data_IF_477582539992
#
_entry.id   IF_477582539992
#
_cell.length_a   1.000
_cell.length_b   1.000
_cell.length_c   1.000
_cell.angle_alpha   90.00
_cell.angle_beta   90.00
_cell.angle_gamma   90.00
#
_symmetry.space_group_name_H-M   'P 1'
#
loop_
_entity.id
_entity.type
_entity.pdbx_description
1 polymer ?
#
# COMPACT_ATOMS: atom_id res chain seq x y z
N UNK A 1 48.90 -39.16 -57.74
CA UNK A 1 47.57 -38.41 -57.35
C UNK A 1 47.61 -38.15 -55.88
N UNK A 2 47.52 -36.95 -55.65
CA UNK A 2 48.57 -36.16 -54.28
C UNK A 2 48.11 -35.79 -53.12
N UNK A 3 49.72 -35.77 -52.11
CA UNK A 3 49.35 -35.81 -50.86
C UNK A 3 48.78 -34.67 -50.26
N UNK A 4 48.66 -33.40 -51.48
CA UNK A 4 47.88 -32.23 -50.96
C UNK A 4 46.33 -32.36 -50.56
N UNK A 5 45.89 -33.56 -50.89
CA UNK A 5 43.82 -33.80 -50.82
C UNK A 5 43.79 -33.96 -49.06
N UNK A 6 45.18 -34.77 -48.76
CA UNK A 6 45.12 -35.69 -47.23
C UNK A 6 45.48 -34.54 -46.45
N UNK A 7 45.68 -33.26 -46.95
CA UNK A 7 46.29 -32.34 -45.96
C UNK A 7 45.01 -30.65 -45.89
N UNK A 8 44.06 -30.96 -46.88
CA UNK A 8 42.94 -30.78 -46.95
C UNK A 8 41.86 -30.60 -45.98
N UNK A 9 41.74 -31.96 -45.82
CA UNK A 9 41.17 -32.71 -45.61
C UNK A 9 40.92 -32.28 -44.20
N UNK A 10 42.42 -32.57 -43.60
CA UNK A 10 42.61 -32.25 -42.05
C UNK A 10 42.17 -31.15 -41.30
N UNK A 11 42.91 -30.12 -42.41
CA UNK A 11 42.86 -28.97 -42.26
C UNK A 11 41.14 -28.25 -42.29
N UNK A 12 40.18 -29.05 -42.98
CA UNK A 12 38.55 -28.94 -42.57
C UNK A 12 38.00 -29.22 -41.43
N UNK A 13 38.41 -30.52 -41.08
CA UNK A 13 38.35 -31.43 -40.07
C UNK A 13 38.69 -30.48 -39.07
N UNK A 14 39.39 -29.76 -39.15
CA UNK A 14 40.42 -28.49 -37.45
C UNK A 14 39.04 -27.73 -37.29
N UNK A 15 38.78 -27.00 -38.69
CA UNK A 15 37.99 -25.59 -38.65
C UNK A 15 36.06 -25.83 -38.65
N UNK A 16 35.88 -26.93 -38.76
CA UNK A 16 34.50 -27.90 -38.24
C UNK A 16 34.28 -27.64 -36.97
N UNK A 17 35.30 -28.54 -36.20
CA UNK A 17 35.53 -29.29 -34.97
C UNK A 17 35.84 -27.49 -34.13
N UNK A 18 36.22 -26.71 -34.86
CA UNK A 18 36.65 -25.18 -34.12
C UNK A 18 35.72 -24.54 -34.05
N UNK A 19 34.84 -24.76 -35.05
CA UNK A 19 33.35 -23.58 -35.34
C UNK A 19 32.01 -24.51 -34.14
N UNK A 20 31.73 -25.53 -34.01
CA UNK A 20 31.10 -26.49 -33.36
C UNK A 20 32.04 -25.97 -31.89
N UNK A 21 32.93 -25.94 -31.72
CA UNK A 21 33.04 -25.25 -29.92
C UNK A 21 33.49 -23.68 -30.02
N UNK A 22 33.06 -22.94 -30.68
CA UNK A 22 33.05 -21.53 -30.79
C UNK A 22 31.43 -21.55 -30.32
N UNK A 23 30.38 -22.33 -31.40
CA UNK A 23 28.99 -22.61 -31.66
C UNK A 23 28.50 -22.98 -29.79
N UNK A 24 29.68 -23.67 -29.00
CA UNK A 24 28.88 -24.31 -28.18
C UNK A 24 29.42 -23.07 -26.48
N UNK A 25 30.17 -22.16 -26.98
CA UNK A 25 30.41 -21.83 -25.57
C UNK A 25 30.04 -20.34 -26.18
N UNK A 26 28.66 -19.93 -26.65
CA UNK A 26 27.46 -18.99 -26.74
C UNK A 26 26.98 -19.42 -25.04
N UNK A 27 27.72 -19.40 -23.74
CA UNK A 27 26.80 -19.46 -22.79
C UNK A 27 25.38 -18.91 -22.59
N UNK A 28 24.56 -19.87 -23.04
CA UNK A 28 23.01 -19.42 -22.58
C UNK A 28 22.77 -19.99 -21.35
N UNK A 29 23.39 -18.09 -20.93
CA UNK A 29 22.64 -17.29 -19.71
C UNK A 29 21.25 -17.94 -20.29
N UNK A 30 20.64 -18.60 -19.89
CA UNK A 30 19.20 -19.00 -19.25
C UNK A 30 18.88 -17.70 -17.71
N UNK A 31 19.06 -16.60 -18.50
CA UNK A 31 17.87 -15.84 -17.57
C UNK A 31 16.95 -16.65 -17.03
N UNK A 32 16.90 -17.42 -15.69
CA UNK A 32 16.40 -17.77 -14.53
C UNK A 32 14.59 -17.19 -15.14
N UNK A 33 14.03 -17.62 -15.36
CA UNK A 33 12.75 -16.65 -15.82
C UNK A 33 12.19 -16.72 -14.44
N UNK A 34 12.32 -15.54 -13.10
CA UNK A 34 11.90 -15.01 -12.16
C UNK A 34 10.16 -15.83 -12.16
N UNK A 35 9.99 -16.70 -11.57
CA UNK A 35 8.68 -17.24 -12.00
C UNK A 35 8.28 -16.12 -11.00
N UNK A 36 7.32 -15.19 -11.81
CA UNK A 36 6.31 -14.41 -10.78
C UNK A 36 5.96 -15.23 -9.18
N UNK A 37 5.73 -13.93 -8.35
CA UNK A 37 4.48 -14.58 -7.53
C UNK A 37 3.48 -14.95 -7.26
N UNK A 38 3.22 -16.31 -7.02
CA UNK A 38 2.23 -16.97 -7.13
C UNK A 38 1.04 -16.91 -5.58
N UNK A 39 -0.16 -16.00 -5.42
CA UNK A 39 -0.22 -16.13 -3.72
C UNK A 39 -1.65 -17.28 -4.10
N UNK A 40 -1.87 -17.95 -2.67
CA UNK A 40 -3.82 -18.42 -2.69
C UNK A 40 -4.08 -17.98 -1.42
N UNK A 41 -5.07 -17.83 -1.65
CA UNK A 41 -6.18 -17.41 -0.14
C UNK A 41 -5.97 -18.54 1.22
N UNK A 42 -5.68 -18.10 2.10
CA UNK A 42 -5.52 -19.03 3.26
C UNK A 42 -7.50 -18.53 4.13
N UNK A 43 -8.06 -19.63 3.56
CA UNK A 43 -9.29 -19.60 4.07
C UNK A 43 -9.81 -19.85 5.57
N UNK A 44 -8.82 -20.16 6.39
CA UNK A 44 -8.61 -20.26 8.15
C UNK A 44 -8.00 -19.41 8.36
N UNK A 45 -7.25 -18.04 7.67
CA UNK A 45 -7.32 -16.80 8.56
C UNK A 45 -8.26 -15.65 8.43
N UNK A 46 -8.28 -14.66 8.87
CA UNK A 46 -7.94 -14.64 10.27
C UNK A 46 -9.22 -15.68 11.16
N UNK A 47 -8.26 -17.01 12.67
CA UNK A 47 -9.22 -17.48 13.02
C UNK A 47 -10.92 -16.98 13.78
N UNK A 48 -11.41 -17.67 14.07
CA UNK A 48 -12.75 -16.76 14.38
C UNK A 48 -12.03 -16.09 15.66
N UNK A 49 -12.81 -15.14 16.37
CA UNK A 49 -12.54 -14.32 16.74
C UNK A 49 -13.23 -14.74 18.22
N UNK A 50 -13.38 -14.24 19.66
CA UNK A 50 -13.31 -14.63 20.56
C UNK A 50 -14.96 -13.86 21.11
N UNK A 51 -15.83 -13.90 21.96
CA UNK A 51 -16.92 -12.95 22.10
C UNK A 51 -17.72 -12.95 21.19
N UNK A 52 -18.00 -13.68 20.04
CA UNK A 52 -18.64 -13.46 18.90
C UNK A 52 -18.24 -12.32 18.55
N UNK A 53 -17.11 -11.35 18.17
CA UNK A 53 -16.92 -10.90 18.06
C UNK A 53 -16.91 -10.81 15.91
N UNK A 54 -17.28 -9.17 15.50
CA UNK A 54 -17.16 -9.39 13.88
C UNK A 54 -16.23 -7.82 13.45
N UNK A 55 -15.68 -7.65 12.28
CA UNK A 55 -14.96 -7.20 12.25
C UNK A 55 -15.66 -6.37 11.06
N UNK A 56 -16.05 -4.84 11.26
CA UNK A 56 -16.25 -4.12 9.96
C UNK A 56 -15.35 -3.76 8.82
N UNK A 57 -15.41 -2.76 8.08
CA UNK A 57 -14.83 -2.41 7.07
C UNK A 57 -12.89 -2.95 7.47
N UNK A 58 -12.01 -2.93 6.80
CA UNK A 58 -10.71 -2.91 6.88
C UNK A 58 -10.17 -1.66 7.03
N UNK A 59 -10.04 -0.65 7.50
CA UNK A 59 -9.77 0.41 7.09
C UNK A 59 -8.13 0.56 6.96
N UNK A 60 -7.12 -0.11 7.26
CA UNK A 60 -5.87 -0.30 7.07
C UNK A 60 -4.98 -1.51 7.86
N UNK A 61 -3.80 -1.93 7.44
CA UNK A 61 -3.44 -3.55 7.57
C UNK A 61 -1.66 -3.20 7.63
N UNK A 62 -1.06 -3.49 8.60
CA UNK A 62 0.37 -3.47 8.44
C UNK A 62 0.83 -4.98 9.22
N UNK A 63 2.19 -4.92 8.69
CA UNK A 63 3.01 -6.27 9.32
C UNK A 63 4.08 -5.21 9.97
N UNK A 64 4.22 -6.22 11.69
CA UNK A 64 5.40 -5.80 12.30
C UNK A 64 6.79 -6.32 12.04
N UNK A 65 7.88 -6.33 13.17
CA UNK A 65 8.65 -7.07 12.87
C UNK A 65 9.00 -8.32 13.25
N UNK A 66 7.72 -8.67 13.90
CA UNK A 66 7.77 -9.64 14.36
C UNK A 66 7.29 -10.77 13.61
N UNK A 67 6.42 -10.41 12.69
CA UNK A 67 5.22 -10.66 11.04
C UNK A 67 4.36 -10.82 12.38
N UNK A 68 3.91 -10.18 13.25
CA UNK A 68 2.53 -10.13 13.28
C UNK A 68 1.96 -9.22 12.48
N UNK A 69 0.48 -9.67 11.90
CA UNK A 69 -0.70 -9.43 11.00
C UNK A 69 -1.53 -7.50 12.24
N UNK A 70 -1.18 -6.88 11.67
CA UNK A 70 -1.88 -5.18 13.12
C UNK A 70 -3.16 -4.92 11.84
N UNK A 71 -4.09 -5.01 12.25
CA UNK A 71 -5.62 -4.40 11.87
C UNK A 71 -6.35 -3.43 11.89
N UNK A 72 -6.48 -2.30 11.18
CA UNK A 72 -7.33 -1.42 11.68
C UNK A 72 -8.84 -1.83 11.04
N UNK A 73 -9.24 -1.83 11.49
CA UNK A 73 -10.97 -2.09 11.48
C UNK A 73 -11.87 -1.24 11.85
N UNK A 74 -13.03 -0.98 11.38
CA UNK A 74 -14.31 0.30 11.53
C UNK A 74 -15.40 -0.27 12.17
N UNK A 75 -15.32 -0.23 13.52
CA UNK A 75 -16.51 -1.08 14.31
C UNK A 75 -17.72 -0.32 13.67
N UNK A 76 -18.36 1.01 13.55
CA UNK A 76 -18.96 1.72 13.33
C UNK A 76 -19.32 1.66 11.59
N UNK A 77 -18.82 0.31 10.99
CA UNK A 77 -19.57 -0.16 9.22
C UNK A 77 -19.95 -1.03 9.44
N UNK A 78 -20.26 -1.53 10.49
CA UNK A 78 -21.08 -2.71 11.12
C UNK A 78 -22.50 -2.28 11.24
N UNK A 79 -23.52 -3.35 10.64
CA UNK A 79 -24.75 -2.90 10.21
C UNK A 79 -25.75 -3.34 11.16
N UNK A 80 -26.22 -2.72 11.86
CA UNK A 80 -27.66 -3.28 12.60
C UNK A 80 -28.16 -4.56 12.78
N UNK A 81 -28.18 -4.83 11.89
CA UNK A 81 -28.56 -6.66 12.13
C UNK A 81 -27.55 -7.89 11.78
N UNK A 82 -26.03 -7.41 11.68
CA UNK A 82 -25.10 -8.10 12.01
C UNK A 82 -24.36 -8.02 13.31
N UNK A 83 -24.32 -6.78 13.98
CA UNK A 83 -24.55 -6.29 15.63
C UNK A 83 -25.63 -6.61 16.39
N UNK A 84 -26.09 -7.85 15.86
CA UNK A 84 -27.74 -8.10 16.99
C UNK A 84 -27.50 -8.62 18.79
N UNK A 85 -26.07 -8.36 18.89
CA UNK A 85 -26.21 -8.84 20.20
C UNK A 85 -25.28 -7.52 21.25
N UNK A 86 -25.22 -6.43 20.25
CA UNK A 86 -24.55 -5.16 20.60
C UNK A 86 -25.44 -4.54 21.73
N UNK A 87 -25.21 -4.61 23.16
CA UNK A 87 -26.17 -3.89 23.94
C UNK A 87 -26.14 -2.31 24.03
N UNK A 88 -25.43 -1.60 23.06
CA UNK A 88 -25.83 -0.02 22.54
C UNK A 88 -26.88 -0.08 21.78
N UNK A 89 -27.70 -1.36 20.96
CA UNK A 89 -28.73 -1.10 20.32
C UNK A 89 -29.51 -2.18 20.88
N UNK A 90 -30.87 -1.90 20.48
CA UNK A 90 -32.30 -2.79 21.00
C UNK A 90 -31.73 -4.25 20.49
N UNK A 91 -31.02 -5.60 21.87
CA UNK A 91 -30.75 -6.47 21.17
C UNK A 91 -32.06 -7.82 20.45
N UNK A 92 -31.40 -7.61 19.34
CA UNK A 92 -31.98 -8.28 17.91
C UNK A 92 -31.43 -9.93 18.61
N UNK A 93 -30.31 -10.37 18.58
CA UNK A 93 -29.91 -11.78 18.69
C UNK A 93 -28.81 -12.11 19.31
N UNK A 94 -28.55 -13.25 19.55
CA UNK A 94 -27.26 -13.41 20.18
C UNK A 94 -26.06 -13.30 20.41
N UNK A 95 -26.25 -13.27 18.45
CA UNK A 95 -24.77 -12.72 17.83
C UNK A 95 -25.15 -11.09 17.02
N UNK A 96 -24.31 -10.19 16.93
CA UNK A 96 -22.97 -10.26 17.09
C UNK A 96 -22.43 -8.96 18.20
N UNK A 97 -20.83 -8.81 18.02
CA UNK A 97 -20.49 -7.61 18.57
C UNK A 97 -19.52 -6.93 17.74
N UNK A 98 -19.65 -5.68 17.78
CA UNK A 98 -18.37 -5.25 17.08
C UNK A 98 -16.76 -5.76 17.78
N UNK A 99 -15.71 -5.83 16.91
CA UNK A 99 -14.28 -6.22 18.02
C UNK A 99 -13.66 -4.98 18.28
N UNK A 100 -12.90 -4.31 18.90
CA UNK A 100 -12.08 -3.02 19.24
C UNK A 100 -11.08 -2.74 17.26
N UNK A 101 -11.50 -1.51 17.08
CA UNK A 101 -10.38 -1.51 15.97
C UNK A 101 -9.34 -1.65 15.58
N UNK A 102 -8.07 -1.83 17.14
CA UNK A 102 -7.45 -2.01 16.47
C UNK A 102 -7.05 -3.56 16.74
N UNK A 103 -7.11 -4.47 16.15
CA UNK A 103 -6.52 -5.91 16.29
C UNK A 103 -5.01 -6.56 15.97
N UNK A 104 -4.45 -7.01 16.67
CA UNK A 104 -2.72 -7.92 16.15
C UNK A 104 -3.52 -9.62 16.54
N UNK A 105 -2.31 -10.23 15.34
CA UNK A 105 -2.83 -11.41 15.14
C UNK A 105 -0.87 -11.88 14.98
N UNK A 106 -1.02 -12.97 14.75
CA UNK A 106 0.14 -14.39 14.49
C UNK A 106 -0.28 -14.14 13.15
N UNK A 107 0.84 -15.15 12.64
CA UNK A 107 0.80 -15.54 11.41
C UNK A 107 -0.23 -16.67 10.94
N UNK A 108 -0.37 -17.64 11.94
CA UNK A 108 -1.15 -18.53 12.44
C UNK A 108 -3.09 -18.12 12.54
N UNK A 109 -3.21 -16.74 12.59
CA UNK A 109 -4.17 -16.14 12.69
C UNK A 109 -4.93 -15.93 14.00
N UNK A 110 -4.40 -16.24 15.08
CA UNK A 110 -4.50 -16.31 16.65
C UNK A 110 -4.47 -14.96 17.05
N UNK A 111 -5.47 -13.94 17.53
CA UNK A 111 -5.42 -12.90 17.99
C UNK A 111 -4.67 -12.91 19.14
N UNK A 112 -3.81 -11.90 19.15
CA UNK A 112 -2.76 -12.08 20.25
C UNK A 112 -3.29 -10.59 20.91
N UNK A 113 -3.94 -9.33 20.50
CA UNK A 113 -3.90 -8.19 21.37
C UNK A 113 -5.40 -7.46 20.27
N UNK A 114 -5.92 -6.73 20.90
CA UNK A 114 -7.10 -5.71 21.26
C UNK A 114 -7.44 -4.55 22.15
N UNK A 115 -7.25 -3.46 21.09
CA UNK A 115 -7.42 -2.22 21.96
C UNK A 115 -8.19 -1.35 20.71
N UNK A 116 -8.25 0.24 21.25
CA UNK A 116 -8.37 1.08 20.31
C UNK A 116 -9.94 1.71 20.66
N UNK A 117 -10.11 2.95 19.76
CA UNK A 117 -12.00 3.40 20.14
C UNK A 117 -11.17 5.14 20.95
N UNK A 118 -12.65 5.82 20.90
CA UNK A 118 -12.58 6.99 21.47
C UNK A 118 -11.95 7.08 22.85
N UNK A 119 -11.41 7.78 23.60
CA UNK A 119 -10.82 8.08 24.93
C UNK A 119 -9.96 9.04 25.15
N UNK A 120 -10.17 9.54 26.45
CA UNK A 120 -9.35 10.77 26.86
C UNK A 120 -7.82 11.05 26.46
N UNK A 121 -8.03 12.42 26.51
CA UNK A 121 -6.54 12.87 25.85
C UNK A 121 -6.10 13.01 24.37
N UNK A 122 -6.59 12.28 23.53
CA UNK A 122 -6.36 12.33 22.27
C UNK A 122 -8.22 12.30 21.06
N UNK A 123 -7.81 12.06 20.43
CA UNK A 123 -8.75 12.66 19.02
C UNK A 123 -8.78 11.44 18.38
N UNK A 124 -9.41 10.70 18.91
CA UNK A 124 -9.63 9.32 18.13
C UNK A 124 -10.58 9.84 16.40
N UNK A 125 -10.08 9.32 15.07
CA UNK A 125 -10.98 9.86 14.08
C UNK A 125 -12.46 9.04 13.90
N UNK A 126 -12.87 9.59 12.91
CA UNK A 126 -14.37 9.36 13.20
C UNK A 126 -14.09 8.08 11.94
N UNK A 127 -13.34 7.93 11.23
CA UNK A 127 -13.27 6.54 10.17
C UNK A 127 -11.64 6.48 10.42
N UNK A 128 -11.58 4.93 10.32
CA UNK A 128 -10.61 4.64 10.82
C UNK A 128 -10.03 3.97 8.96
N UNK A 129 -8.40 4.56 9.44
CA UNK A 129 -7.76 4.31 7.78
C UNK A 129 -6.42 3.72 7.87
N UNK A 130 -5.63 4.42 7.71
CA UNK A 130 -3.90 4.05 8.02
C UNK A 130 -3.59 3.48 9.42
N UNK A 131 -3.06 2.29 9.45
CA UNK A 131 -2.25 1.72 10.56
C UNK A 131 -1.03 1.67 9.75
N UNK A 132 0.48 1.93 11.13
CA UNK A 132 1.82 1.30 10.99
C UNK A 132 2.30 1.04 12.25
N UNK A 133 3.20 -0.06 12.39
CA UNK A 133 3.96 -0.58 13.11
C UNK A 133 5.04 -0.23 13.63
N UNK A 134 5.69 0.56 14.04
CA UNK A 134 7.06 0.69 14.46
C UNK A 134 8.22 -0.49 14.96
N UNK A 135 9.61 -0.61 15.03
CA UNK A 135 10.21 -1.78 15.59
C UNK A 135 10.05 -1.57 16.82
N UNK A 136 9.88 -0.42 17.39
CA UNK A 136 9.90 0.22 18.60
C UNK A 136 8.31 -1.11 19.66
N UNK A 137 7.52 -1.42 18.79
CA UNK A 137 6.21 -1.58 18.83
C UNK A 137 5.21 -0.30 19.22
N UNK A 138 5.17 0.69 18.71
CA UNK A 138 4.50 1.70 18.53
C UNK A 138 2.87 1.43 17.38
N UNK A 139 2.14 2.20 18.10
CA UNK A 139 1.24 1.93 16.82
C UNK A 139 0.84 3.11 16.25
N UNK A 140 0.96 3.24 14.96
CA UNK A 140 0.46 5.30 14.64
C UNK A 140 -1.02 4.67 13.15
N UNK A 141 -1.76 5.22 14.06
CA UNK A 141 -2.72 5.02 13.23
C UNK A 141 -3.53 6.88 12.63
N UNK A 142 -3.84 6.57 11.20
CA UNK A 142 -4.76 7.88 10.52
C UNK A 142 -6.11 7.63 10.32
N UNK A 143 -6.98 8.91 10.34
CA UNK A 143 -8.32 8.53 9.39
C UNK A 143 -8.57 9.20 8.70
N UNK A 144 -9.65 9.37 7.89
CA UNK A 144 -10.36 9.66 6.60
C UNK A 144 -11.79 10.52 6.71
N UNK A 145 -12.04 10.42 8.42
CA UNK A 145 -13.46 10.97 8.59
C UNK A 145 -13.52 12.38 7.89
N UNK A 146 -14.86 12.87 7.81
CA UNK A 146 -14.86 13.93 7.34
C UNK A 146 -14.28 15.10 8.49
N UNK A 147 -13.98 15.30 9.38
CA UNK A 147 -13.27 15.73 10.13
C UNK A 147 -11.82 15.52 10.60
N UNK A 148 -11.59 14.15 10.21
CA UNK A 148 -10.10 13.83 10.46
C UNK A 148 -9.14 14.38 9.80
N UNK A 149 -8.02 14.82 10.21
CA UNK A 149 -7.23 15.84 10.63
C UNK A 149 -6.21 15.78 10.98
N UNK A 150 -5.93 14.30 11.45
CA UNK A 150 -4.97 14.11 12.65
C UNK A 150 -4.22 12.56 12.57
N UNK A 151 -3.35 12.42 12.73
CA UNK A 151 -2.79 11.09 13.03
C UNK A 151 -2.02 10.83 14.37
N UNK A 152 -2.31 10.21 14.98
CA UNK A 152 -2.12 9.78 16.98
C UNK A 152 -1.02 8.43 16.86
N UNK A 153 -0.07 8.38 17.56
CA UNK A 153 0.69 7.21 18.09
C UNK A 153 0.19 6.83 19.20
N UNK A 154 0.66 5.69 19.70
CA UNK A 154 0.24 4.93 20.93
C UNK A 154 1.17 3.61 20.79
N UNK A 155 1.64 3.11 22.47
CA UNK A 155 2.69 2.04 22.68
C UNK A 155 1.49 0.46 21.98
N UNK A 156 2.16 -0.08 21.97
CA UNK A 156 1.69 -1.64 21.59
C UNK A 156 0.08 -1.95 22.49
N UNK A 157 0.20 -1.36 23.77
CA UNK A 157 -1.12 -1.66 24.62
C UNK A 157 -1.94 -0.80 24.82
N UNK A 158 -1.98 -0.42 23.81
CA UNK A 158 -3.32 1.10 23.48
C UNK A 158 -3.16 2.35 24.28
N UNK A 159 -1.97 2.78 24.82
CA UNK A 159 -1.78 4.44 25.78
C UNK A 159 -1.51 5.41 24.71
N UNK A 160 -1.66 5.96 24.78
CA UNK A 160 -1.58 7.45 23.66
C UNK A 160 -0.14 7.83 24.17
N UNK A 161 0.80 7.95 22.83
CA UNK A 161 2.08 8.50 23.83
C UNK A 161 2.41 10.31 22.80
N UNK A 162 1.49 10.53 21.45
CA UNK A 162 1.35 12.02 20.96
C UNK A 162 0.59 12.20 19.60
N UNK A 163 -0.13 13.49 19.16
CA UNK A 163 -0.13 13.38 17.69
C UNK A 163 0.05 14.21 17.51
N UNK A 164 0.02 13.99 15.88
CA UNK A 164 0.36 15.87 14.86
C UNK A 164 -1.23 15.80 14.44
N UNK A 165 -1.86 17.22 14.49
CA UNK A 165 -2.96 17.73 13.91
C UNK A 165 -4.22 17.90 14.89
N UNK A 166 -5.22 18.08 14.91
CA UNK A 166 -6.74 17.79 15.68
C UNK A 166 -7.79 18.15 14.75
N UNK A 167 -8.97 17.40 15.08
CA UNK A 167 -9.97 17.57 14.36
C UNK A 167 -10.77 18.66 13.58
N UNK A 168 -11.13 19.20 12.38
CA UNK A 168 -11.40 19.75 11.37
C UNK A 168 -12.27 20.24 10.68
N UNK A 169 -12.95 21.30 10.47
CA UNK A 169 -14.03 21.24 9.66
C UNK A 169 -13.67 22.13 8.64
N UNK A 170 -12.23 22.93 8.38
CA UNK A 170 -11.66 23.91 7.71
C UNK A 170 -11.68 23.24 6.32
N UNK A 171 -11.77 24.38 5.54
CA UNK A 171 -11.04 23.48 4.32
C UNK A 171 -10.37 22.95 3.62
N UNK A 172 -9.64 22.78 2.23
CA UNK A 172 -8.69 21.96 2.19
C UNK A 172 -7.49 23.08 2.53
N UNK A 173 -6.44 23.00 2.64
CA UNK A 173 -4.79 23.29 2.79
C UNK A 173 -3.96 22.91 2.93
N UNK A 174 -3.50 22.01 1.34
CA UNK A 174 -2.25 21.26 1.47
C UNK A 174 -1.42 22.05 1.47
N UNK A 175 -0.78 23.29 1.90
CA UNK A 175 0.13 24.07 2.44
C UNK A 175 0.17 24.46 4.15
N UNK A 176 -0.53 23.62 4.73
CA UNK A 176 -0.33 24.00 6.05
C UNK A 176 0.84 22.88 6.90
N UNK A 177 1.44 22.85 7.74
CA UNK A 177 2.22 22.03 7.66
C UNK A 177 2.15 21.42 9.14
N UNK A 178 0.87 22.13 9.73
CA UNK A 178 0.32 21.47 11.13
C UNK A 178 -0.72 21.06 11.52
N UNK A 179 -1.73 21.15 9.85
CA UNK A 179 -2.94 20.11 10.23
C UNK A 179 -2.81 19.03 9.05
N UNK A 180 -3.61 17.84 9.28
CA UNK A 180 -3.23 17.04 8.01
C UNK A 180 -5.24 16.95 7.14
N UNK A 181 -5.24 16.21 6.30
CA UNK A 181 -5.80 16.54 5.10
C UNK A 181 -6.94 15.38 5.16
N UNK A 182 -7.18 14.47 5.75
CA UNK A 182 -7.66 13.38 5.87
C UNK A 182 -7.04 12.09 5.48
N UNK A 183 -5.83 12.06 6.58
CA UNK A 183 -4.74 11.06 5.87
C UNK A 183 -4.83 9.75 5.62
N UNK A 184 -4.67 9.68 4.30
CA UNK A 184 -4.92 7.90 4.12
C UNK A 184 -3.72 6.20 4.52
N UNK A 185 -2.69 7.09 4.27
CA UNK A 185 -1.72 5.77 4.96
C UNK A 185 -0.47 6.52 5.32
N UNK A 186 0.27 5.15 6.29
CA UNK A 186 1.78 5.84 7.11
C UNK A 186 2.79 4.93 6.73
N UNK A 187 3.93 5.62 6.60
CA UNK A 187 4.81 4.90 6.63
C UNK A 187 6.37 5.52 7.17
N UNK A 188 7.40 4.30 7.80
CA UNK A 188 8.17 5.45 8.49
C UNK A 188 9.66 4.88 7.81
N UNK A 189 10.41 5.58 7.26
CA UNK A 189 12.07 4.87 7.31
C UNK A 189 12.66 5.73 8.76
N UNK A 190 12.45 4.17 9.57
CA UNK A 190 13.27 4.43 10.82
C UNK A 190 14.31 4.91 10.46
N UNK A 191 15.56 4.29 9.83
CA UNK A 191 17.23 4.69 10.03
C UNK A 191 17.01 6.09 9.95
N UNK A 192 16.08 6.74 9.21
CA UNK A 192 16.19 8.31 8.90
C UNK A 192 15.36 8.89 10.36
N UNK A 193 14.33 8.34 10.94
CA UNK A 193 13.51 8.56 12.00
C UNK A 193 12.17 9.61 10.84
N UNK A 194 11.86 9.50 9.85
CA UNK A 194 11.20 9.86 8.95
C UNK A 194 9.61 9.28 8.46
N UNK A 195 9.00 9.80 9.44
CA UNK A 195 7.00 9.31 8.91
C UNK A 195 6.43 10.10 8.13
N UNK A 196 6.39 9.58 7.23
CA UNK A 196 5.68 9.64 5.81
C UNK A 196 4.02 9.47 5.49
N UNK A 197 3.44 10.45 5.19
CA UNK A 197 2.14 10.47 5.08
C UNK A 197 1.48 10.92 4.12
N UNK A 198 0.87 10.02 3.21
CA UNK A 198 -0.27 10.19 2.13
C UNK A 198 -1.81 10.95 2.57
N UNK A 199 -1.45 12.35 2.39
CA UNK A 199 -2.57 13.47 3.51
C UNK A 199 -2.88 13.89 2.33
N UNK A 200 -4.66 12.92 1.70
CA UNK A 200 -4.68 12.70 0.38
C UNK A 200 -5.82 13.02 0.13
N UNK A 201 -7.24 12.18 1.27
CA UNK A 201 -8.97 12.47 1.35
C UNK A 201 -9.43 14.14 0.87
N UNK A 202 -8.45 14.68 1.52
CA UNK A 202 -9.01 16.51 1.50
C UNK A 202 -7.38 17.14 1.24
N UNK A 203 -6.67 16.95 1.58
CA UNK A 203 -5.05 17.44 1.15
C UNK A 203 -4.51 16.84 -0.14
N UNK A 204 -3.84 17.36 -0.83
CA UNK A 204 -2.90 16.74 -2.59
C UNK A 204 -1.56 16.29 -2.47
N UNK A 205 -1.16 15.96 -1.14
CA UNK A 205 0.57 16.20 -0.84
C UNK A 205 0.94 14.81 -0.25
N UNK A 206 2.11 14.21 -0.24
CA UNK A 206 2.80 13.67 0.79
C UNK A 206 3.83 14.52 1.83
N UNK A 207 3.36 14.50 3.21
CA UNK A 207 4.07 15.39 3.84
C UNK A 207 4.99 14.31 5.02
N UNK A 208 5.96 14.87 5.58
CA UNK A 208 7.17 14.21 6.31
C UNK A 208 7.45 14.81 7.63
N UNK A 209 6.78 14.39 8.49
CA UNK A 209 7.39 14.72 9.87
C UNK A 209 8.66 13.78 10.23
N UNK A 210 9.70 14.26 11.50
CA UNK A 210 10.35 13.61 12.44
C UNK A 210 9.40 12.47 13.16
N UNK A 211 9.65 11.43 13.03
CA UNK A 211 9.17 10.24 13.78
C UNK A 211 9.06 10.80 15.31
N UNK A 212 9.85 11.22 15.80
CA UNK A 212 10.37 10.89 17.11
C UNK A 212 9.58 12.39 17.78
N UNK A 213 9.83 13.75 17.10
CA UNK A 213 10.14 15.03 17.47
C UNK A 213 8.57 15.33 17.27
N UNK A 214 7.56 14.63 16.01
CA UNK A 214 6.83 15.31 15.05
C UNK A 214 7.00 16.78 14.28
N UNK A 215 8.07 17.08 14.28
CA UNK A 215 8.95 18.17 13.96
C UNK A 215 8.80 18.07 12.17
N UNK A 216 8.04 19.33 11.55
CA UNK A 216 7.40 19.32 9.89
C UNK A 216 9.01 19.16 9.66
N UNK A 217 9.14 18.25 8.73
CA UNK A 217 10.35 18.10 7.51
C UNK A 217 10.42 18.52 6.67
N UNK A 218 9.81 18.06 5.34
CA UNK A 218 9.51 18.52 4.35
C UNK A 218 7.78 18.31 3.64
N UNK A 219 7.41 18.33 2.68
CA UNK A 219 6.31 18.07 1.83
C UNK A 219 6.67 17.96 0.35
N UNK A 220 5.27 17.50 -0.90
CA UNK A 220 5.44 17.83 -1.84
C UNK A 220 4.46 17.10 -2.49
N UNK A 221 3.72 18.31 -3.90
CA UNK A 221 2.91 17.13 -4.58
C UNK A 221 3.20 16.63 -5.38
N UNK A 222 2.29 16.89 -7.03
CA UNK A 222 2.20 15.62 -7.62
C UNK A 222 3.81 16.28 -8.56
N UNK A 223 4.11 14.83 -9.17
CA UNK A 223 5.87 15.35 -9.62
C UNK A 223 6.89 16.16 -9.02
N UNK A 224 6.51 15.93 -7.98
CA UNK A 224 7.71 16.92 -6.67
C UNK A 224 7.16 18.57 -6.51
N UNK A 225 6.12 18.67 -7.43
CA UNK A 225 5.83 20.18 -7.61
C UNK A 225 5.57 20.83 -5.70
N UNK A 226 5.64 22.15 -5.87
CA UNK A 226 4.82 22.63 -4.77
C UNK A 226 3.40 22.14 -4.55
N UNK A 227 2.58 21.56 -3.09
CA UNK A 227 1.45 21.07 -3.44
C UNK A 227 0.61 22.22 -4.10
N UNK A 228 -0.40 21.62 -4.03
CA UNK A 228 -1.68 22.54 -4.69
C UNK A 228 -2.80 22.49 -4.18
N UNK A 229 -4.22 23.55 -4.17
CA UNK A 229 -5.25 22.68 -3.56
C UNK A 229 -6.23 22.72 -4.93
N UNK A 230 -5.96 23.19 -6.11
CA UNK A 230 -7.37 23.43 -7.43
C UNK A 230 -7.46 22.18 -7.21
N UNK A 231 -9.08 22.24 -7.72
CA UNK A 231 -9.70 21.17 -8.09
C UNK A 231 -9.30 20.56 -9.69
N UNK A 232 -9.24 19.73 -10.13
CA UNK A 232 -8.60 19.42 -11.29
C UNK A 232 -10.14 18.82 -11.92
N UNK A 233 -11.13 18.70 -11.45
CA UNK A 233 -12.28 18.07 -11.66
C UNK A 233 -12.34 17.23 -12.10
N UNK A 234 -13.43 16.13 -12.86
CA UNK A 234 -13.24 14.56 -13.00
C UNK A 234 -12.36 13.84 -13.22
N UNK A 235 -12.13 12.85 -12.98
CA UNK A 235 -11.03 11.86 -13.62
C UNK A 235 -11.56 11.32 -14.90
N UNK A 236 -11.48 11.14 -16.47
CA UNK A 236 -11.95 11.17 -17.46
C UNK A 236 -11.66 9.93 -18.30
N UNK A 237 -10.76 9.32 -17.19
CA UNK A 237 -9.75 8.13 -18.03
C UNK A 237 -8.57 8.87 -18.67
N UNK A 238 -7.08 7.89 -18.63
CA UNK A 238 -5.93 9.06 -19.41
C UNK A 238 -5.99 9.32 -21.02
N UNK A 239 -6.84 8.86 -21.73
CA UNK A 239 -7.50 9.32 -23.05
C UNK A 239 -5.76 9.39 -23.95
N UNK A 240 -6.08 11.00 -24.62
CA UNK A 240 -4.79 11.77 -25.00
C UNK A 240 -4.94 12.92 -24.25
N UNK A 241 -5.55 13.55 -23.14
CA UNK A 241 -5.59 14.84 -22.10
C UNK A 241 -3.99 14.92 -22.06
N UNK A 242 -3.82 15.91 -21.59
CA UNK A 242 -2.56 16.55 -20.45
C UNK A 242 -2.60 15.67 -19.77
N UNK A 243 -1.48 14.96 -19.09
CA UNK A 243 -0.90 14.19 -17.87
C UNK A 243 -1.73 15.54 -16.41
N UNK A 244 -2.14 15.38 -15.59
CA UNK A 244 -2.61 16.15 -14.56
C UNK A 244 -1.28 16.27 -13.57
N UNK A 245 -0.53 17.86 -13.65
CA UNK A 245 0.78 17.20 -12.80
C UNK A 245 0.55 17.90 -11.57
N UNK A 246 -0.74 16.97 -10.94
CA UNK A 246 -0.66 17.43 -9.32
C UNK A 246 -1.63 16.19 -8.85
N UNK A 247 -1.59 15.35 -7.82
CA UNK A 247 -2.05 14.59 -7.31
C UNK A 247 -3.52 14.63 -7.27
N UNK A 248 -4.36 13.53 -7.41
CA UNK A 248 -5.89 13.87 -7.37
C UNK A 248 -6.30 12.75 -5.96
N UNK A 249 -7.39 13.78 -5.66
CA UNK A 249 -7.61 12.80 -4.10
C UNK A 249 -8.54 11.64 -4.40
N UNK A 250 -7.96 10.84 -3.40
CA UNK A 250 -6.63 10.69 -2.67
C UNK A 250 -5.51 10.26 -3.19
N UNK A 251 -4.49 10.83 -2.78
CA UNK A 251 -3.06 10.50 -2.33
C UNK A 251 -3.75 9.68 -1.01
N UNK A 252 -3.48 8.41 -1.68
CA UNK A 252 -3.71 6.86 -1.02
C UNK A 252 -2.60 6.42 0.20
N UNK A 253 -1.46 5.96 -0.72
CA UNK A 253 -0.21 5.41 0.12
C UNK A 253 0.80 6.22 -0.17
N UNK A 254 1.90 5.83 0.74
CA UNK A 254 3.38 6.32 0.23
C UNK A 254 4.31 5.21 1.22
N UNK A 255 4.72 4.41 0.08
CA UNK A 255 5.68 3.28 0.44
C UNK A 255 7.09 3.39 -0.05
N UNK A 256 8.01 3.46 1.30
CA UNK A 256 9.54 3.01 1.15
C UNK A 256 9.91 1.49 0.59
N UNK A 257 10.73 1.60 -0.46
CA UNK A 257 11.28 0.37 -1.34
C UNK A 257 12.89 0.07 -1.00
N UNK A 258 13.25 -1.25 -0.56
CA UNK A 258 14.66 -1.41 -0.30
C UNK A 258 15.83 -0.79 -0.71
N UNK A 259 15.44 0.23 -1.76
CA UNK A 259 16.76 0.67 -2.57
C UNK A 259 16.60 2.30 -2.22
N UNK A 260 15.70 2.88 -1.22
CA UNK A 260 15.24 4.00 -0.80
C UNK A 260 14.70 4.73 -1.69
N UNK A 261 13.70 4.18 -2.56
CA UNK A 261 12.65 4.90 -3.52
C UNK A 261 11.17 4.91 -3.35
N UNK A 262 11.07 6.35 -2.92
CA UNK A 262 9.27 6.47 -2.31
C UNK A 262 8.22 6.44 -3.42
N UNK A 263 7.43 5.04 -3.30
CA UNK A 263 6.27 5.00 -4.20
C UNK A 263 5.26 5.61 -3.28
N UNK A 264 4.19 6.25 -4.54
CA UNK A 264 3.13 6.94 -4.28
C UNK A 264 2.03 7.24 -5.20
N UNK A 265 0.64 6.16 -4.33
CA UNK A 265 -0.25 6.36 -4.75
C UNK A 265 -1.46 6.92 -5.38
N UNK A 266 -1.48 7.59 -6.82
CA UNK A 266 -2.40 8.69 -6.59
C UNK A 266 -3.35 8.29 -7.42
N UNK A 267 -4.02 7.83 -6.38
CA UNK A 267 -5.74 6.31 -7.24
C UNK A 267 -6.04 6.76 -8.16
N UNK A 268 -6.77 8.14 -8.05
CA UNK A 268 -8.00 8.46 -8.61
C UNK A 268 -7.15 9.38 -10.81
N UNK A 269 -6.19 9.21 -10.52
CA UNK A 269 -5.15 9.50 -11.57
C UNK A 269 -4.84 8.04 -12.09
N UNK A 270 -5.60 7.23 -11.46
CA UNK A 270 -4.91 5.48 -11.94
C UNK A 270 -3.16 5.36 -12.13
N UNK A 271 -2.40 6.15 -11.22
CA UNK A 271 -0.85 5.95 -11.45
C UNK A 271 -0.17 5.55 -9.69
N UNK A 272 1.07 5.13 -10.37
CA UNK A 272 1.92 5.31 -9.16
C UNK A 272 2.67 6.26 -9.40
N UNK A 273 3.52 7.09 -8.74
CA UNK A 273 4.66 7.73 -9.15
C UNK A 273 5.42 7.61 -7.99
N UNK A 274 6.89 7.70 -8.07
CA UNK A 274 8.69 7.14 -7.55
C UNK A 274 9.18 8.29 -7.60
N UNK A 275 9.58 8.58 -6.63
CA UNK A 275 10.10 9.49 -5.99
C UNK A 275 11.73 9.38 -5.11
N UNK A 276 12.79 10.47 -5.01
CA UNK A 276 13.80 10.02 -4.03
C UNK A 276 13.03 10.63 -2.49
N UNK A 277 13.78 9.78 -1.53
CA UNK A 277 12.84 10.73 -0.25
C UNK A 277 13.03 11.54 0.37
N UNK A 278 13.72 12.59 -0.73
CA UNK A 278 13.49 14.32 -0.88
C UNK A 278 12.24 14.82 -1.66
N UNK A 279 11.79 14.16 -2.97
CA UNK A 279 10.61 14.38 -3.13
C UNK A 279 10.91 14.69 -4.30
N UNK A 280 12.01 14.60 -4.87
CA UNK A 280 12.27 14.59 -6.41
C UNK A 280 11.61 13.43 -7.24
N UNK A 281 10.86 13.59 -8.31
CA UNK A 281 9.94 12.87 -9.25
C UNK A 281 11.05 11.87 -10.30
N UNK A 282 10.96 10.83 -10.20
CA UNK A 282 11.98 10.09 -10.65
C UNK A 282 11.00 9.37 -12.02
N UNK A 283 10.01 8.43 -11.77
CA UNK A 283 9.33 7.89 -13.09
C UNK A 283 7.45 7.72 -12.22
N UNK A 284 6.64 7.46 -12.97
CA UNK A 284 5.53 6.81 -12.70
C UNK A 284 4.98 5.33 -13.80
N UNK A 285 3.87 5.23 -13.20
CA UNK A 285 3.65 3.84 -13.89
C UNK A 285 1.79 4.04 -13.87
N UNK A 286 1.40 3.78 -15.15
CA UNK A 286 -0.43 4.22 -14.98
C UNK A 286 -1.08 2.49 -15.31
N UNK A 287 -2.14 2.40 -14.06
CA UNK A 287 -2.53 1.11 -13.68
C UNK A 287 -3.50 1.49 -14.36
N UNK A 288 -4.13 0.24 -15.34
CA UNK A 288 -5.42 0.57 -16.11
C UNK A 288 -6.12 2.29 -15.82
N UNK A 289 -5.43 2.86 -16.41
CA UNK A 289 -5.63 4.62 -16.99
C UNK A 289 -6.78 4.83 -17.56
N UNK A 290 -7.85 3.40 -17.66
CA UNK A 290 -9.26 3.56 -18.52
C UNK A 290 -10.06 3.39 -17.44
N UNK A 291 -10.02 3.33 -15.93
CA UNK A 291 -10.78 2.79 -14.84
C UNK A 291 -11.27 4.54 -14.01
N UNK A 292 -12.54 4.36 -13.56
CA UNK A 292 -13.26 6.05 -13.25
C UNK A 292 -13.14 5.81 -11.95
N UNK A 293 -13.76 6.82 -11.30
CA UNK A 293 -13.84 6.99 -10.04
C UNK A 293 -13.78 5.44 -9.00
N UNK A 294 -14.05 5.14 -8.06
CA UNK A 294 -12.81 5.69 -7.04
C UNK A 294 -11.38 5.74 -7.72
N UNK A 295 -10.58 5.04 -8.72
CA UNK A 295 -9.86 4.50 -9.53
C UNK A 295 -8.92 3.08 -9.28
N UNK A 296 -7.59 3.17 -9.15
CA UNK A 296 -7.16 1.93 -9.46
C UNK A 296 -5.62 1.49 -8.40
N UNK A 297 -5.60 2.77 -7.97
CA UNK A 297 -4.17 2.70 -7.05
C UNK A 297 -4.59 2.82 -5.97
N UNK A 298 -5.27 1.84 -5.06
CA UNK A 298 -5.45 2.45 -3.60
C UNK A 298 -4.06 1.68 -2.75
N UNK A 299 -3.92 0.56 -2.60
CA UNK A 299 -2.37 0.45 -2.06
C UNK A 299 -1.14 0.02 -3.04
N UNK A 300 -0.06 -0.88 -2.60
CA UNK A 300 0.87 -1.47 -3.00
C UNK A 300 1.85 -2.47 -1.99
N UNK A 301 2.03 -3.23 -2.66
CA UNK A 301 2.93 -4.29 -1.46
C UNK A 301 3.83 -4.46 -2.82
N UNK A 302 5.53 -4.44 -2.15
CA UNK A 302 6.85 -5.19 -3.01
C UNK A 302 6.93 -6.50 -2.58
N UNK A 303 7.10 -7.62 -4.00
CA UNK A 303 7.34 -8.50 -3.64
C UNK A 303 8.77 -8.75 -3.04
N UNK A 304 8.62 -9.61 -1.78
CA UNK A 304 9.45 -10.11 -1.22
C UNK A 304 11.13 -10.47 -1.23
N UNK A 305 11.45 -10.74 -2.89
CA UNK A 305 12.48 -11.23 -2.78
C UNK A 305 13.39 -10.29 -3.08
N UNK A 306 14.99 -10.41 -3.07
CA UNK A 306 16.15 -9.32 -2.51
C UNK A 306 15.76 -8.28 -3.76
N UNK A 307 15.38 -8.10 -4.76
CA UNK A 307 15.50 -7.12 -5.72
C UNK A 307 14.39 -6.21 -5.41
N UNK A 308 12.73 -6.74 -5.15
CA UNK A 308 11.39 -6.20 -5.03
C UNK A 308 11.30 -6.09 -6.44
N UNK A 309 11.75 -7.56 -7.57
CA UNK A 309 11.58 -6.89 -8.69
C UNK A 309 9.71 -7.15 -9.28
N UNK A 310 8.62 -6.95 -8.53
CA UNK A 310 7.62 -6.80 -8.23
C UNK A 310 6.77 -5.84 -7.64
N UNK A 311 6.00 -5.19 -7.93
CA UNK A 311 4.83 -4.23 -7.44
C UNK A 311 3.27 -5.27 -7.55
N UNK A 312 2.67 -5.49 -6.37
CA UNK A 312 1.64 -5.90 -5.87
C UNK A 312 0.88 -4.58 -5.90
N UNK A 313 -0.40 -4.33 -6.96
CA UNK A 313 -1.19 -3.10 -6.86
C UNK A 313 -2.68 -3.42 -6.59
N UNK A 314 -3.31 -2.93 -5.27
CA UNK A 314 -5.13 -2.81 -4.67
C UNK A 314 -5.18 -2.31 -5.70
N UNK A 315 -6.52 -2.66 -6.53
CA UNK A 315 -7.71 -1.88 -7.38
C UNK A 315 -8.27 -2.01 -6.87
N UNK A 316 -9.18 -1.20 -6.37
CA UNK A 316 -10.39 -0.82 -5.01
C UNK A 316 -11.93 -0.77 -6.43
N UNK A 317 -11.57 -0.14 -7.50
CA UNK A 317 -12.64 -0.40 -8.55
C UNK A 317 -12.93 -2.30 -9.02
N UNK A 318 -12.06 -2.70 -9.75
CA UNK A 318 -11.85 -3.17 -10.60
C UNK A 318 -11.79 -4.98 -9.01
N UNK A 319 -11.50 -4.64 -8.23
CA UNK A 319 -11.67 -5.47 -7.00
C UNK A 319 -10.09 -6.74 -7.57
N UNK A 320 -9.43 -6.04 -7.55
CA UNK A 320 -7.95 -7.42 -7.82
C UNK A 320 -6.95 -6.82 -7.54
N UNK A 321 -5.43 -7.28 -7.64
CA UNK A 321 -4.29 -7.24 -6.98
C UNK A 321 -3.99 -7.36 -8.90
N UNK A 322 -2.95 -6.13 -9.13
CA UNK A 322 -1.91 -6.15 -10.22
C UNK A 322 -1.08 -6.77 -9.93
N UNK A 323 0.16 -7.51 -10.64
CA UNK A 323 1.44 -7.98 -10.56
C UNK A 323 1.67 -6.94 -11.68
N UNK A 324 2.79 -6.38 -11.22
CA UNK A 324 3.97 -4.86 -11.88
C UNK A 324 4.93 -6.03 -11.98
N UNK A 325 6.23 -5.38 -13.07
CA UNK A 325 7.15 -5.56 -12.85
C UNK A 325 7.78 -3.86 -12.55
N UNK A 326 8.84 -4.04 -11.61
CA UNK A 326 9.19 -2.59 -10.51
C UNK A 326 9.86 -2.32 -11.09
N UNK A 327 10.46 -2.46 -12.06
CA UNK A 327 12.07 -1.56 -12.88
C UNK A 327 10.62 -0.43 -13.83
N UNK A 328 9.40 -1.18 -14.76
CA UNK A 328 9.21 -0.23 -16.09
C UNK A 328 7.91 -0.46 -15.68
N UNK A 329 7.02 -0.87 -14.30
CA UNK A 329 5.37 -0.83 -14.57
C UNK A 329 5.00 -1.80 -15.79
N UNK A 330 5.23 -2.95 -16.62
CA UNK A 330 4.83 -3.79 -17.02
C UNK A 330 3.55 -4.83 -16.56
N UNK A 331 2.65 -4.50 -16.73
CA UNK A 331 1.50 -5.02 -16.25
C UNK A 331 1.63 -6.63 -16.64
N UNK A 332 1.98 -7.48 -15.48
CA UNK A 332 2.37 -8.92 -15.67
C UNK A 332 1.14 -10.12 -15.43
N UNK A 333 0.22 -9.79 -14.54
CA UNK A 333 -0.91 -10.75 -14.02
C UNK A 333 -1.78 -10.12 -13.46
N UNK A 334 -2.65 -10.82 -12.84
CA UNK A 334 -4.11 -10.00 -12.17
C UNK A 334 -4.53 -11.52 -10.81
N UNK A 335 -4.86 -11.28 -9.74
CA UNK A 335 -5.74 -11.91 -8.82
C UNK A 335 -6.69 -11.60 -8.62
N UNK A 336 -7.73 -12.48 -8.31
CA UNK A 336 -9.08 -12.17 -7.44
C UNK A 336 -10.13 -11.40 -8.27
N UNK A 337 -11.13 -11.28 -7.73
CA UNK A 337 -12.47 -10.85 -8.64
C UNK A 337 -13.34 -9.83 -7.57
N UNK A 338 -14.39 -8.87 -7.82
CA UNK A 338 -15.31 -8.80 -7.40
C UNK A 338 -16.00 -9.64 -6.65
N UNK A 339 -16.23 -9.63 -5.05
CA UNK A 339 -17.23 -10.79 -4.67
C UNK A 339 -16.92 -10.58 -3.42
N UNK A 340 -17.51 -11.84 -1.89
CA UNK A 340 -17.21 -11.75 -1.29
C UNK A 340 -16.74 -13.64 -0.73
N UNK A 341 -16.63 -14.25 -1.82
CA UNK A 341 -15.95 -15.75 -1.17
C UNK A 341 -14.45 -15.49 -0.63
N UNK A 342 -13.63 -16.55 -0.42
CA UNK A 342 -12.36 -17.03 -0.79
C UNK A 342 -11.16 -16.55 -1.85
N UNK A 343 -10.76 -15.79 -1.75
CA UNK A 343 -10.19 -15.42 -3.63
C UNK A 343 -10.72 -14.48 -3.78
N UNK A 344 -12.22 -13.60 -3.54
CA UNK A 344 -12.74 -12.62 -3.78
C UNK A 344 -12.40 -11.30 -3.28
N UNK A 345 -12.47 -10.35 -3.62
CA UNK A 345 -12.68 -9.10 -3.04
C UNK A 345 -14.04 -7.91 -3.29
N UNK A 346 -14.13 -7.23 -2.01
CA UNK A 346 -15.01 -6.47 -2.19
C UNK A 346 -14.46 -5.32 -1.49
N UNK A 347 -14.25 -3.96 -2.22
CA UNK A 347 -13.85 -2.71 -1.97
C UNK A 347 -12.58 -2.66 -1.27
N UNK A 348 -11.57 -3.66 -1.90
CA UNK A 348 -10.21 -4.11 -1.14
C UNK A 348 -9.04 -2.81 -1.30
N UNK A 349 -8.70 -2.68 -0.04
CA UNK A 349 -8.58 -1.07 0.03
C UNK A 349 -6.89 -1.43 0.77
N UNK A 350 -5.87 -2.59 1.54
CA UNK A 350 -4.81 -2.38 1.23
C UNK A 350 -4.39 -3.95 1.26
#
# INVERSE_FOLDING_TARGET
MPKLIRDELIRAAWFTIMICLYAAAVSQIALAQVSQPHYRVDPFWPKELPRNWIVGQIGGMTVDSNDHIWVLQRPGSDTPDEIGADPSSPRKAMCCVPAPPVLEFDKEGNLLNSWGGPGNGYDWPDVEHGIFVDRAGNVWIGGNGPTSRQVLKFTNDGKFIKQIGHPSKGPANSADTTLLGRPAGLEIDEGAHELYISDGYLNKRVIVFDSDTLAFKRMWGGYGNAPNDADPGPYKGRGNAPINQQFRSPVHCAHISKDGLVYVCDRSNDRVQVFTKQGKFLKEFFVRPETLEPGTVCDIAFSHDAGQEYLLVADDTNNVIWTLRRSDGTLLGMMGHDGRNAGQFHAIHQ
#
